data_IF_446765344406
#
_entry.id   IF_446765344406
#
_cell.length_a   1.000
_cell.length_b   1.000
_cell.length_c   1.000
_cell.angle_alpha   90.00
_cell.angle_beta   90.00
_cell.angle_gamma   90.00
#
_symmetry.space_group_name_H-M   'P 1'
#
loop_
_entity.id
_entity.type
_entity.pdbx_description
1 polymer ?
#
# COMPACT_ATOMS: atom_id res chain seq x y z
N UNK A 1 13.44 38.36 5.72
CA UNK A 1 13.16 36.88 4.89
C UNK A 1 13.96 36.09 5.11
N UNK A 2 15.58 36.09 4.93
CA UNK A 2 16.26 35.28 5.02
C UNK A 2 16.90 34.82 6.77
N UNK A 3 16.38 35.84 7.84
CA UNK A 3 16.68 35.67 9.12
C UNK A 3 15.31 34.50 9.89
N UNK A 4 13.97 34.74 8.93
CA UNK A 4 13.34 33.81 9.49
C UNK A 4 13.67 32.23 9.39
N UNK A 5 13.77 32.34 8.23
CA UNK A 5 14.59 30.79 7.57
C UNK A 5 15.86 30.47 8.47
N UNK A 6 16.92 31.10 9.00
CA UNK A 6 17.47 31.03 9.86
C UNK A 6 17.59 30.12 11.27
N UNK A 7 15.80 31.08 11.71
CA UNK A 7 15.43 30.84 13.03
C UNK A 7 14.84 29.50 13.30
N UNK A 8 14.63 29.12 12.00
CA UNK A 8 14.16 27.96 11.87
C UNK A 8 14.82 27.19 11.65
N UNK A 9 15.81 27.11 10.90
CA UNK A 9 17.40 26.56 10.71
C UNK A 9 18.33 26.42 12.22
N UNK A 10 18.33 27.62 13.22
CA UNK A 10 18.67 27.45 14.12
C UNK A 10 18.13 26.51 15.94
N UNK A 11 16.87 26.68 15.43
CA UNK A 11 16.03 25.87 16.95
C UNK A 11 16.31 24.61 16.79
N UNK A 12 17.52 24.06 17.56
CA UNK A 12 17.55 22.84 17.81
C UNK A 12 15.96 22.79 19.48
N UNK A 13 15.46 22.35 18.35
CA UNK A 13 14.23 21.36 19.57
C UNK A 13 14.70 19.72 19.28
N UNK A 14 15.09 19.46 19.82
CA UNK A 14 14.91 17.93 19.83
C UNK A 14 14.12 17.28 18.78
N UNK A 15 14.30 16.69 17.47
CA UNK A 15 13.66 16.11 16.28
C UNK A 15 12.62 15.35 17.69
N UNK A 16 11.49 15.75 17.61
CA UNK A 16 10.42 14.07 18.08
C UNK A 16 9.99 14.04 16.64
N UNK A 17 10.89 12.62 16.82
CA UNK A 17 11.12 12.15 15.22
C UNK A 17 12.95 12.33 14.54
N UNK A 18 13.96 11.32 15.06
CA UNK A 18 14.94 10.93 14.13
C UNK A 18 13.85 10.46 13.16
N UNK A 19 13.53 10.77 12.08
CA UNK A 19 12.51 10.49 11.04
C UNK A 19 13.33 8.96 10.82
N UNK A 20 12.24 7.97 10.81
CA UNK A 20 12.76 6.63 10.15
C UNK A 20 12.04 6.95 8.71
N UNK A 21 13.09 6.67 7.69
CA UNK A 21 12.87 7.01 6.52
C UNK A 21 12.22 5.92 6.32
N UNK A 22 11.17 5.17 5.72
CA UNK A 22 10.39 4.11 5.08
C UNK A 22 11.32 3.57 3.60
N UNK A 23 12.49 2.72 3.83
CA UNK A 23 13.41 2.57 2.85
C UNK A 23 12.34 1.76 1.56
N UNK A 24 11.47 1.10 2.29
CA UNK A 24 10.39 0.29 1.20
C UNK A 24 9.68 0.12 1.85
N UNK A 25 8.60 -0.33 0.88
CA UNK A 25 7.38 -0.41 1.15
C UNK A 25 6.45 -1.79 0.47
N UNK A 26 6.07 -2.32 0.81
CA UNK A 26 5.25 -3.80 0.96
C UNK A 26 3.79 -3.49 0.27
N UNK A 27 3.38 -3.15 -0.48
CA UNK A 27 2.13 -3.38 -1.04
C UNK A 27 1.24 -4.33 -1.16
N UNK A 28 -0.06 -4.59 -0.74
CA UNK A 28 -0.75 -6.02 -0.96
C UNK A 28 -1.44 -5.71 -2.26
N UNK A 29 -1.83 -6.63 -3.11
CA UNK A 29 -2.09 -6.54 -4.00
C UNK A 29 -3.38 -6.83 -3.90
N UNK A 30 -4.06 -8.02 -3.79
CA UNK A 30 -6.03 -7.59 -3.82
C UNK A 30 -6.57 -6.88 -2.60
N UNK A 31 -7.73 -6.51 -2.88
CA UNK A 31 -8.44 -5.44 -2.63
C UNK A 31 -7.79 -4.12 -1.79
N UNK A 32 -6.59 -4.33 -2.32
CA UNK A 32 -5.49 -3.03 -1.88
C UNK A 32 -4.78 -2.36 -3.86
N UNK A 33 -4.07 -2.84 -4.29
CA UNK A 33 -3.63 -2.22 -5.42
C UNK A 33 -4.82 -2.49 -6.00
N UNK A 34 -5.51 -3.47 -6.63
CA UNK A 34 -6.32 -3.61 -7.15
C UNK A 34 -8.22 -3.89 -6.60
N UNK A 35 -8.70 -2.77 -7.04
CA UNK A 35 -10.30 -3.93 -6.20
C UNK A 35 -11.00 -5.24 -6.39
N UNK A 36 -10.25 -5.70 -6.60
CA UNK A 36 -10.93 -7.70 -7.29
C UNK A 36 -10.01 -8.48 -6.19
N UNK A 37 -10.70 -9.65 -6.18
CA UNK A 37 -9.86 -10.77 -5.83
C UNK A 37 -9.44 -11.38 -6.57
N UNK A 38 -8.37 -12.10 -6.49
CA UNK A 38 -7.89 -12.99 -8.24
C UNK A 38 -8.53 -14.53 -7.81
N UNK A 39 -8.39 -15.13 -6.55
CA UNK A 39 -8.72 -16.17 -6.56
C UNK A 39 -10.64 -16.44 -6.55
N UNK A 40 -11.22 -15.50 -6.24
CA UNK A 40 -12.66 -14.98 -6.40
C UNK A 40 -13.22 -14.85 -7.75
N UNK A 41 -12.36 -14.47 -8.55
CA UNK A 41 -12.59 -14.35 -10.43
C UNK A 41 -12.10 -15.94 -11.11
N UNK A 42 -11.15 -16.51 -10.71
CA UNK A 42 -11.04 -17.62 -10.71
C UNK A 42 -11.83 -19.22 -10.90
N UNK A 43 -12.55 -18.70 -9.45
CA UNK A 43 -13.74 -19.39 -8.87
C UNK A 43 -14.85 -18.92 -9.95
N UNK A 44 -15.38 -17.71 -9.98
CA UNK A 44 -16.32 -17.17 -11.08
C UNK A 44 -16.14 -18.01 -12.68
N UNK A 45 -15.00 -17.81 -13.06
CA UNK A 45 -14.56 -18.77 -14.62
C UNK A 45 -15.08 -20.02 -14.80
N UNK A 46 -14.81 -20.86 -13.61
CA UNK A 46 -15.69 -21.81 -13.31
C UNK A 46 -17.03 -22.61 -12.59
N UNK A 47 -17.89 -21.22 -12.48
CA UNK A 47 -19.15 -21.29 -12.00
C UNK A 47 -19.36 -21.77 -10.48
N UNK A 48 -18.18 -21.98 -9.69
CA UNK A 48 -17.96 -22.39 -8.21
C UNK A 48 -17.94 -21.20 -7.20
N UNK A 49 -17.74 -20.10 -7.76
CA UNK A 49 -17.94 -18.72 -7.34
C UNK A 49 -18.55 -18.71 -5.31
N UNK A 50 -19.58 -19.33 -5.82
CA UNK A 50 -20.36 -19.05 -4.38
C UNK A 50 -19.68 -20.22 -3.23
N UNK A 51 -19.01 -21.62 -3.76
CA UNK A 51 -18.72 -22.09 -2.94
C UNK A 51 -17.29 -21.81 -2.14
N UNK A 52 -17.00 -21.19 -3.29
CA UNK A 52 -15.43 -20.74 -2.85
C UNK A 52 -15.09 -19.51 -1.37
N UNK A 53 -16.73 -18.58 -1.83
CA UNK A 53 -16.98 -17.57 -1.13
C UNK A 53 -16.92 -18.58 0.27
N UNK A 54 -17.75 -19.27 0.66
CA UNK A 54 -18.24 -20.12 1.27
C UNK A 54 -16.75 -20.75 2.51
N UNK A 55 -16.42 -21.37 1.29
CA UNK A 55 -15.11 -22.00 1.79
C UNK A 55 -14.00 -20.76 2.39
N UNK A 56 -14.06 -20.03 2.09
CA UNK A 56 -13.21 -18.98 2.70
C UNK A 56 -13.06 -18.30 3.74
N UNK A 57 -14.89 -18.17 4.03
CA UNK A 57 -15.78 -17.39 4.92
C UNK A 57 -15.19 -18.66 6.20
N UNK A 58 -15.39 -19.79 6.06
CA UNK A 58 -15.11 -20.90 7.09
C UNK A 58 -13.94 -21.01 7.35
N UNK A 59 -12.75 -21.15 6.43
CA UNK A 59 -11.58 -21.02 6.87
C UNK A 59 -10.88 -20.56 7.75
N UNK A 60 -11.37 -19.00 7.59
CA UNK A 60 -11.19 -17.95 8.34
C UNK A 60 -11.96 -17.75 9.86
N UNK A 61 -12.74 -18.86 9.93
CA UNK A 61 -13.42 -18.89 11.77
C UNK A 61 -12.96 -20.35 12.35
N UNK A 62 -12.68 -21.02 11.64
CA UNK A 62 -12.19 -22.21 12.17
C UNK A 62 -10.30 -22.50 12.78
N UNK A 63 -9.92 -21.72 12.57
CA UNK A 63 -8.66 -22.18 12.81
C UNK A 63 -7.43 -23.17 12.12
N UNK A 64 -8.10 -23.30 10.89
CA UNK A 64 -7.92 -24.72 9.62
C UNK A 64 -6.29 -23.93 9.34
N UNK A 65 -5.18 -24.70 9.09
CA UNK A 65 -4.30 -24.00 8.24
C UNK A 65 -4.59 -23.19 6.70
N UNK A 66 -4.22 -22.40 6.74
CA UNK A 66 -4.56 -21.20 5.22
C UNK A 66 -3.95 -21.81 4.15
N UNK A 67 -2.65 -22.97 4.03
CA UNK A 67 -2.46 -23.54 3.00
C UNK A 67 -3.44 -24.64 2.58
N UNK A 68 -4.10 -25.31 3.40
CA UNK A 68 -4.77 -26.45 3.65
C UNK A 68 -5.91 -25.77 2.50
N UNK A 69 -6.86 -24.74 3.47
CA UNK A 69 -7.49 -23.93 2.51
C UNK A 69 -7.79 -23.53 1.42
N UNK A 70 -6.11 -22.66 1.10
CA UNK A 70 -5.64 -22.81 -0.21
C UNK A 70 -6.09 -23.41 -1.54
N UNK A 71 -5.28 -25.06 -0.86
CA UNK A 71 -5.33 -26.35 -1.72
C UNK A 71 -6.56 -26.74 -1.75
N UNK A 72 -7.31 -26.62 -1.20
CA UNK A 72 -8.62 -27.33 -1.05
C UNK A 72 -9.77 -26.28 -2.25
N UNK A 73 -9.53 -24.91 -2.18
CA UNK A 73 -10.01 -23.68 -3.37
C UNK A 73 -9.30 -24.38 -4.39
N UNK A 74 -7.93 -23.94 -5.01
CA UNK A 74 -7.93 -24.51 -5.95
C UNK A 74 -8.21 -25.84 -7.15
N UNK A 75 -8.27 -26.80 -6.00
CA UNK A 75 -8.79 -28.51 -6.46
C UNK A 75 -10.02 -28.20 -6.77
N UNK A 76 -11.05 -27.43 -6.20
CA UNK A 76 -12.08 -26.66 -6.64
C UNK A 76 -12.43 -26.38 -7.62
N UNK A 77 -11.15 -25.31 -7.96
CA UNK A 77 -11.61 -24.20 -9.12
C UNK A 77 -10.66 -25.09 -10.61
N UNK A 78 -9.16 -25.72 -10.27
CA UNK A 78 -9.10 -26.53 -11.23
C UNK A 78 -8.50 -25.30 -12.35
N UNK A 79 -7.88 -24.17 -12.03
CA UNK A 79 -7.21 -23.39 -12.62
C UNK A 79 -7.01 -23.60 -14.04
N UNK A 80 -6.88 -22.87 -15.11
CA UNK A 80 -5.99 -22.90 -16.60
C UNK A 80 -4.91 -22.01 -16.58
N UNK A 81 -3.89 -21.65 -16.65
CA UNK A 81 -2.69 -21.14 -17.21
C UNK A 81 -3.34 -19.44 -17.62
N UNK A 82 -4.20 -19.79 -18.85
CA UNK A 82 -4.73 -18.58 -19.62
C UNK A 82 -5.54 -18.14 -18.58
N UNK A 83 -6.31 -18.39 -17.20
CA UNK A 83 -6.77 -18.09 -16.91
C UNK A 83 -6.34 -16.86 -15.95
N UNK A 84 -4.90 -16.92 -15.55
CA UNK A 84 -4.01 -15.81 -15.27
C UNK A 84 -4.27 -14.65 -15.75
N UNK A 85 -3.87 -15.07 -17.58
CA UNK A 85 -3.88 -13.82 -17.90
C UNK A 85 -5.25 -12.92 -17.99
N UNK A 86 -6.36 -13.36 -17.92
CA UNK A 86 -7.59 -13.23 -17.87
C UNK A 86 -7.82 -12.14 -16.60
N UNK A 87 -7.31 -12.75 -15.33
CA UNK A 87 -6.94 -12.20 -13.96
C UNK A 87 -6.26 -11.34 -14.09
N UNK A 88 -5.30 -11.06 -14.68
CA UNK A 88 -3.94 -9.82 -14.80
C UNK A 88 -4.51 -8.83 -15.86
N UNK A 89 -5.35 -8.88 -16.50
CA UNK A 89 -6.25 -7.91 -17.35
C UNK A 89 -6.90 -7.20 -16.24
N UNK A 90 -8.09 -8.03 -15.62
CA UNK A 90 -8.80 -7.46 -14.68
C UNK A 90 -7.99 -7.18 -13.77
N UNK A 91 -7.18 -6.92 -12.99
CA UNK A 91 -6.28 -5.87 -12.50
C UNK A 91 -5.98 -4.89 -12.61
N UNK A 92 -5.48 -4.84 -13.74
CA UNK A 92 -4.94 -3.76 -14.54
C UNK A 92 -6.12 -2.93 -14.66
N UNK A 93 -7.35 -2.97 -15.49
CA UNK A 93 -8.54 -2.50 -15.26
C UNK A 93 -9.21 -2.29 -14.18
N UNK A 94 -8.65 -2.20 -12.96
CA UNK A 94 -9.47 -1.92 -11.67
C UNK A 94 -8.32 -1.66 -10.40
N UNK A 95 -7.25 -1.02 -10.99
CA UNK A 95 -6.21 -0.90 -10.05
C UNK A 95 -6.24 0.62 -9.34
N UNK A 96 -6.27 0.78 -8.25
CA UNK A 96 -5.89 2.23 -7.52
C UNK A 96 -5.39 3.19 -8.85
N UNK A 97 -6.38 4.06 -9.25
CA UNK A 97 -6.14 5.09 -10.43
C UNK A 97 -4.83 6.19 -10.59
N UNK A 98 -3.99 6.33 -9.49
CA UNK A 98 -2.94 7.00 -9.39
C UNK A 98 -1.64 6.58 -8.69
N UNK A 99 -1.72 4.97 -8.62
CA UNK A 99 -1.09 3.71 -8.32
C UNK A 99 0.01 3.86 -8.98
N UNK A 100 -0.05 3.92 -9.93
CA UNK A 100 1.31 3.72 -11.10
C UNK A 100 2.07 4.88 -10.95
N UNK A 101 1.66 6.24 -10.97
CA UNK A 101 2.56 7.61 -10.43
C UNK A 101 2.93 7.95 -9.58
N UNK A 102 2.05 7.37 -8.39
CA UNK A 102 2.68 7.22 -6.74
C UNK A 102 3.76 6.36 -6.77
N UNK A 103 3.91 5.26 -7.45
CA UNK A 103 5.34 4.29 -7.55
C UNK A 103 6.36 4.49 -7.64
N UNK A 104 6.05 5.35 -9.45
CA UNK A 104 7.41 5.64 -10.12
C UNK A 104 7.39 6.90 -8.86
N UNK A 105 7.11 7.92 -8.94
CA UNK A 105 7.32 8.94 -7.49
C UNK A 105 7.92 8.11 -6.33
N UNK A 106 7.37 7.67 -5.64
CA UNK A 106 8.50 6.96 -4.55
C UNK A 106 9.91 6.50 -4.97
N UNK A 107 9.79 5.30 -6.24
CA UNK A 107 10.61 5.00 -6.80
C UNK A 107 11.98 6.11 -6.72
N UNK A 108 11.62 6.86 -7.76
CA UNK A 108 12.57 8.00 -8.17
C UNK A 108 13.27 8.96 -6.88
N UNK A 109 12.02 9.14 -5.76
CA UNK A 109 12.61 8.96 -4.28
C UNK A 109 13.25 7.90 -3.29
N UNK A 110 14.01 7.08 -4.01
CA UNK A 110 14.59 5.93 -3.06
C UNK A 110 13.76 5.30 -2.57
N UNK A 111 12.62 4.84 -2.84
CA UNK A 111 11.73 4.40 -1.84
C UNK A 111 11.52 2.56 -2.53
N UNK A 112 12.24 1.91 -2.22
CA UNK A 112 11.85 0.27 -2.28
C UNK A 112 10.58 -0.21 -2.46
N UNK A 113 9.50 -0.22 -3.50
CA UNK A 113 8.89 -0.72 -3.29
C UNK A 113 8.26 -2.04 -3.68
N UNK A 114 7.61 -2.82 -3.70
CA UNK A 114 7.21 -4.52 -3.88
C UNK A 114 5.82 -4.56 -3.99
N UNK A 115 5.54 -5.93 -4.24
CA UNK A 115 4.28 -6.01 -4.02
C UNK A 115 4.63 -7.93 -3.00
N UNK A 116 3.32 -7.81 -2.21
CA UNK A 116 3.59 -9.04 -1.09
C UNK A 116 1.76 -9.42 -0.84
N UNK A 117 1.95 -10.14 -1.82
CA UNK A 117 0.17 -10.95 -2.09
C UNK A 117 0.20 -13.06 -1.63
N UNK A 118 -0.64 -12.68 -1.46
CA UNK A 118 -1.56 -14.52 -0.93
C UNK A 118 -2.22 -14.45 -2.07
N UNK A 119 -2.29 -13.90 -3.31
CA UNK A 119 -2.43 -14.06 -4.25
C UNK A 119 -1.50 -15.07 -5.57
N UNK A 120 -1.76 -14.97 -7.08
CA UNK A 120 -0.93 -15.74 -7.47
C UNK A 120 -0.16 -14.91 -8.27
N UNK A 121 1.38 -15.00 -8.33
CA UNK A 121 2.72 -14.75 -9.16
C UNK A 121 2.41 -14.73 -10.63
N UNK A 122 1.69 -15.31 -11.12
CA UNK A 122 1.66 -15.77 -12.68
C UNK A 122 0.71 -14.22 -12.81
N UNK A 123 -0.43 -14.15 -12.44
CA UNK A 123 -1.29 -12.97 -12.34
C UNK A 123 -0.90 -11.32 -12.64
N UNK A 124 0.05 -11.29 -11.20
CA UNK A 124 0.63 -10.55 -10.99
C UNK A 124 1.74 -9.74 -11.38
N UNK A 125 2.45 -10.49 -12.34
CA UNK A 125 3.75 -10.03 -13.48
C UNK A 125 3.32 -8.93 -14.40
N UNK A 126 2.35 -9.19 -15.14
CA UNK A 126 1.57 -7.91 -15.86
C UNK A 126 1.54 -6.87 -15.32
N UNK A 127 0.83 -7.05 -13.76
CA UNK A 127 -0.07 -5.38 -13.51
C UNK A 127 1.43 -5.06 -12.99
N UNK A 128 2.42 -5.63 -12.19
CA UNK A 128 3.98 -5.03 -11.70
C UNK A 128 4.48 -4.60 -12.87
N UNK A 129 4.27 -5.19 -13.64
CA UNK A 129 5.01 -4.92 -14.89
C UNK A 129 4.50 -3.18 -15.64
N UNK A 130 2.91 -3.08 -15.49
CA UNK A 130 2.26 -2.32 -15.87
C UNK A 130 2.23 -0.62 -14.73
N UNK A 131 3.00 -0.99 -13.66
CA UNK A 131 3.15 -0.40 -12.56
C UNK A 131 4.53 0.24 -12.08
N UNK A 132 5.36 -0.28 -13.05
CA UNK A 132 6.82 -0.34 -12.88
C UNK A 132 7.64 -1.10 -11.72
N UNK A 133 6.65 -1.84 -11.20
CA UNK A 133 7.50 -2.87 -10.11
C UNK A 133 8.51 -4.00 -11.12
N UNK A 134 10.10 -3.88 -10.60
CA UNK A 134 10.35 -5.39 -11.45
C UNK A 134 10.32 -6.80 -10.67
N UNK A 135 10.00 -7.63 -11.54
CA UNK A 135 10.02 -8.95 -10.80
C UNK A 135 10.09 -9.81 -9.89
N UNK A 136 11.64 -9.10 -9.45
CA UNK A 136 12.61 -9.68 -8.54
C UNK A 136 11.34 -8.87 -7.28
N UNK A 137 10.81 -8.18 -7.12
CA UNK A 137 10.13 -7.42 -5.74
C UNK A 137 8.54 -8.18 -6.10
N UNK A 138 8.81 -8.90 -6.75
CA UNK A 138 7.12 -9.73 -6.52
C UNK A 138 7.05 -10.79 -5.69
N UNK A 139 6.52 -10.65 -4.52
CA UNK A 139 6.55 -11.97 -4.32
C UNK A 139 4.74 -12.21 -3.84
N UNK A 140 4.67 -13.54 -3.85
CA UNK A 140 2.96 -14.12 -4.45
C UNK A 140 3.29 -16.00 -4.46
N UNK A 141 2.18 -16.59 -4.52
CA UNK A 141 2.30 -18.11 -4.44
C UNK A 141 2.39 -18.21 -5.63
N UNK A 142 3.09 -19.22 -5.94
CA UNK A 142 2.83 -19.56 -7.29
C UNK A 142 2.19 -20.64 -8.08
N UNK A 143 1.58 -21.41 -9.20
CA UNK A 143 0.65 -21.80 -9.43
C UNK A 143 1.36 -22.45 -10.68
N UNK A 144 1.40 -24.12 -10.51
CA UNK A 144 2.59 -24.96 -11.56
C UNK A 144 1.06 -25.30 -12.59
N UNK A 145 1.36 -25.85 -13.61
CA UNK A 145 0.67 -26.35 -14.94
C UNK A 145 1.34 -27.27 -16.04
N UNK A 146 1.07 -27.86 -16.36
CA UNK A 146 1.53 -29.03 -17.00
C UNK A 146 1.51 -28.33 -18.97
N UNK A 147 1.87 -29.26 -19.93
CA UNK A 147 2.14 -28.30 -20.77
C UNK A 147 1.32 -28.15 -21.70
N UNK A 148 -0.03 -28.42 -21.29
CA UNK A 148 -2.01 -28.33 -21.81
C UNK A 148 -2.70 -27.17 -20.95
N UNK A 149 -1.42 -26.70 -20.48
CA UNK A 149 -2.46 -25.41 -19.60
C UNK A 149 -3.03 -25.55 -18.01
N UNK A 150 -2.93 -26.92 -18.10
CA UNK A 150 -3.81 -27.62 -17.07
C UNK A 150 -3.28 -27.50 -15.44
N UNK A 151 -3.92 -27.59 -14.40
CA UNK A 151 -3.27 -27.37 -13.35
C UNK A 151 -2.60 -28.44 -12.54
N UNK A 152 -1.73 -28.10 -11.98
CA UNK A 152 -0.84 -29.50 -11.37
C UNK A 152 -0.57 -29.10 -9.84
N UNK A 153 -1.01 -27.64 -9.43
CA UNK A 153 -0.84 -28.02 -7.78
C UNK A 153 0.01 -26.49 -7.85
N UNK A 154 0.43 -25.88 -6.54
CA UNK A 154 0.99 -24.72 -6.61
C UNK A 154 1.97 -25.10 -5.31
N UNK A 155 3.17 -23.71 -5.19
CA UNK A 155 4.45 -23.70 -4.59
C UNK A 155 3.68 -23.93 -2.61
N UNK A 156 3.64 -25.15 -1.84
CA UNK A 156 2.97 -25.20 -0.48
C UNK A 156 4.49 -24.76 0.10
N UNK A 157 5.49 -24.95 -0.52
CA UNK A 157 6.47 -24.73 0.55
C UNK A 157 6.52 -22.90 0.77
N UNK A 158 6.22 -21.89 -0.38
CA UNK A 158 6.60 -21.06 -0.47
C UNK A 158 5.85 -20.14 1.19
N UNK A 159 5.91 -19.15 1.30
CA UNK A 159 6.02 -18.15 2.87
C UNK A 159 4.42 -18.13 3.15
N UNK A 160 4.13 -17.28 1.56
CA UNK A 160 2.44 -16.79 1.20
C UNK A 160 1.63 -17.64 0.78
N UNK A 161 1.98 -18.91 1.07
CA UNK A 161 1.09 -20.00 1.33
C UNK A 161 0.59 -20.76 2.54
N UNK A 162 1.26 -19.73 3.73
CA UNK A 162 1.45 -20.51 5.08
C UNK A 162 1.03 -19.58 5.57
N UNK A 163 0.36 -19.82 7.02
CA UNK A 163 0.32 -18.74 8.22
C UNK A 163 1.01 -17.88 8.23
N UNK A 164 0.50 -16.79 8.55
CA UNK A 164 1.06 -15.32 8.61
C UNK A 164 2.41 -15.20 8.16
N UNK A 165 2.10 -15.52 6.45
CA UNK A 165 3.48 -15.75 5.08
C UNK A 165 3.55 -14.52 5.10
N UNK A 166 2.87 -13.54 5.49
CA UNK A 166 3.79 -11.83 5.03
C UNK A 166 4.77 -11.78 6.14
N UNK A 167 4.19 -11.77 7.33
CA UNK A 167 5.10 -11.73 8.16
C UNK A 167 6.73 -12.48 8.41
N UNK A 168 6.44 -13.68 7.92
CA UNK A 168 7.16 -14.52 7.24
C UNK A 168 8.17 -14.01 6.36
N UNK A 169 7.77 -13.46 5.42
CA UNK A 169 8.46 -13.07 4.41
C UNK A 169 9.13 -11.89 4.22
N UNK A 170 8.51 -10.77 5.03
CA UNK A 170 9.05 -9.24 5.66
C UNK A 170 10.32 -10.31 6.50
N UNK A 171 10.42 -10.81 7.20
CA UNK A 171 11.44 -11.11 8.39
C UNK A 171 12.37 -11.65 7.29
N UNK A 172 12.35 -12.52 6.68
CA UNK A 172 13.46 -12.97 5.41
C UNK A 172 13.94 -11.84 4.77
N UNK A 173 12.96 -10.52 4.27
CA UNK A 173 13.82 -9.69 3.41
C UNK A 173 14.37 -8.32 4.19
N UNK A 174 14.16 -8.26 5.34
CA UNK A 174 14.70 -7.59 6.77
C UNK A 174 16.38 -8.15 6.71
N UNK A 175 16.52 -10.02 7.02
CA UNK A 175 17.78 -10.20 6.95
C UNK A 175 18.44 -10.18 5.44
N UNK A 176 17.86 -9.44 4.43
CA UNK A 176 19.15 -9.45 3.14
C UNK A 176 19.24 -7.43 3.13
N UNK A 177 18.37 -7.13 3.50
CA UNK A 177 19.01 -5.42 3.51
C UNK A 177 18.19 -4.78 4.85
N UNK A 178 18.81 -4.41 5.59
CA UNK A 178 18.29 -3.02 6.19
C UNK A 178 17.76 -2.64 5.94
N UNK A 179 16.70 -1.36 7.15
CA UNK A 179 16.07 -0.56 6.67
C UNK A 179 14.60 -0.61 7.42
N UNK A 180 13.91 0.52 7.46
CA UNK A 180 12.43 0.66 7.49
C UNK A 180 11.38 0.24 6.88
N UNK A 181 10.82 -0.53 7.11
CA UNK A 181 9.38 -1.38 5.86
C UNK A 181 8.05 -0.81 6.41
N UNK A 182 7.71 0.17 5.91
CA UNK A 182 5.94 -0.17 5.68
C UNK A 182 5.06 -1.02 4.83
N UNK A 183 4.13 -1.46 5.26
CA UNK A 183 3.28 -2.08 4.84
C UNK A 183 1.97 -1.76 4.46
N UNK A 184 1.18 -2.09 3.12
CA UNK A 184 0.30 -1.35 2.94
C UNK A 184 -0.98 -2.13 2.84
N UNK A 185 -2.68 -2.61 3.01
CA UNK A 185 -3.14 -3.80 3.02
C UNK A 185 -4.43 -3.22 3.41
N UNK A 186 -5.39 -3.94 3.38
CA UNK A 186 -6.79 -3.92 3.63
C UNK A 186 -6.67 -5.20 4.90
N UNK A 187 -6.13 -5.77 4.90
CA UNK A 187 -6.24 -7.04 5.56
C UNK A 187 -6.12 -7.33 7.18
N UNK A 188 -6.18 -7.97 8.00
CA UNK A 188 -5.42 -8.45 8.86
C UNK A 188 -3.86 -9.01 9.01
N UNK A 189 -3.82 -9.53 8.02
CA UNK A 189 -2.51 -10.38 7.34
C UNK A 189 -1.57 -9.23 7.43
N UNK A 190 -1.51 -7.87 7.12
CA UNK A 190 -0.72 -6.96 7.30
C UNK A 190 -0.86 -5.92 8.71
N UNK A 191 -1.70 -6.56 9.59
CA UNK A 191 -1.52 -6.16 11.10
C UNK A 191 -0.37 -6.95 11.62
N UNK A 192 -0.63 -8.59 11.33
CA UNK A 192 0.19 -9.78 11.74
C UNK A 192 1.57 -9.42 11.31
N UNK A 193 2.00 -8.82 10.62
CA UNK A 193 3.41 -8.25 10.29
C UNK A 193 4.03 -7.48 11.14
N UNK A 194 3.55 -7.44 12.51
CA UNK A 194 4.32 -6.86 13.78
C UNK A 194 5.14 -8.34 14.22
N UNK A 195 6.00 -7.59 14.86
CA UNK A 195 7.11 -6.29 14.91
C UNK A 195 7.75 -6.51 13.89
N UNK A 196 7.86 -6.93 12.27
CA UNK A 196 8.73 -7.25 11.46
C UNK A 196 8.49 -5.59 10.53
N UNK A 197 7.43 -5.17 10.47
CA UNK A 197 7.09 -4.17 9.65
C UNK A 197 7.28 -3.01 11.05
N UNK A 198 8.02 -1.77 10.55
CA UNK A 198 7.74 -0.51 11.31
C UNK A 198 6.28 0.50 11.19
N UNK A 199 5.77 -0.24 9.92
CA UNK A 199 4.95 0.89 10.07
C UNK A 199 3.41 0.42 8.97
N UNK A 200 2.32 0.27 9.53
CA UNK A 200 1.18 -0.28 8.95
C UNK A 200 0.56 0.53 8.54
N UNK A 201 -0.46 0.88 7.25
CA UNK A 201 -1.08 1.33 6.47
C UNK A 201 -2.29 0.75 6.34
N UNK A 202 -3.16 0.78 6.99
CA UNK A 202 -4.27 0.09 6.46
C UNK A 202 -5.03 1.18 4.81
N UNK A 203 -5.78 0.24 4.02
CA UNK A 203 -6.28 0.46 3.06
C UNK A 203 -7.58 0.23 3.19
N UNK A 204 -8.57 1.21 3.17
CA UNK A 204 -10.13 0.80 2.83
C UNK A 204 -10.71 1.87 1.67
N UNK A 205 -10.03 1.66 0.90
CA UNK A 205 -10.66 2.42 -0.53
C UNK A 205 -11.17 1.31 -1.36
N UNK A 206 -11.30 -0.11 -1.30
CA UNK A 206 -12.52 -0.98 -1.96
C UNK A 206 -13.08 -1.73 -0.67
N UNK A 207 -12.17 -2.04 0.37
CA UNK A 207 -13.01 -3.04 1.71
C UNK A 207 -12.76 -2.38 3.07
N UNK A 208 -13.71 -1.93 3.45
CA UNK A 208 -13.18 -0.89 4.60
C UNK A 208 -13.40 -2.33 5.94
N UNK A 209 -12.22 -2.46 6.72
CA UNK A 209 -12.20 -4.03 7.68
C UNK A 209 -12.38 -2.95 9.08
N UNK A 210 -13.24 -2.89 9.56
CA UNK A 210 -13.50 -2.65 11.23
C UNK A 210 -11.87 -2.55 12.45
N UNK A 211 -11.21 -4.04 12.36
CA UNK A 211 -10.17 -4.15 12.66
C UNK A 211 -8.90 -3.54 12.43
N UNK A 212 -8.48 -3.53 10.94
CA UNK A 212 -7.77 -2.73 10.02
C UNK A 212 -7.83 -1.24 10.57
N UNK A 213 -9.16 -0.84 10.37
CA UNK A 213 -9.45 0.40 10.91
C UNK A 213 -8.89 0.85 11.89
N UNK A 214 -9.12 -0.27 13.11
CA UNK A 214 -8.96 0.15 14.75
C UNK A 214 -7.43 0.46 14.64
N UNK A 215 -6.52 -0.76 14.79
CA UNK A 215 -5.15 -1.32 15.03
C UNK A 215 -3.90 -0.87 13.60
N UNK A 216 -4.31 -0.63 12.65
CA UNK A 216 -3.55 -0.27 11.80
C UNK A 216 -2.90 1.63 12.45
N UNK A 217 -1.70 1.36 11.70
CA UNK A 217 -1.34 2.79 12.54
C UNK A 217 -1.62 4.43 12.26
N UNK A 218 -1.54 3.88 10.69
CA UNK A 218 -2.54 4.61 9.97
C UNK A 218 -3.51 4.24 9.03
N UNK A 219 -4.99 5.04 8.63
CA UNK A 219 -6.35 4.19 7.90
C UNK A 219 -6.12 5.30 6.66
N UNK A 220 -6.51 4.48 5.67
CA UNK A 220 -6.78 5.58 4.27
C UNK A 220 -7.97 5.11 3.60
N UNK A 221 -8.96 5.93 3.91
CA UNK A 221 -10.51 5.56 3.66
C UNK A 221 -10.72 5.28 1.87
N UNK A 222 -10.08 6.06 1.27
CA UNK A 222 -10.40 6.57 -0.35
C UNK A 222 -9.80 5.35 -1.07
N UNK A 223 -10.15 5.09 -2.33
CA UNK A 223 -9.03 4.36 -3.20
C UNK A 223 -8.50 5.70 -4.22
N UNK A 224 -7.35 5.81 -2.86
CA UNK A 224 -6.62 6.25 -3.87
C UNK A 224 -4.94 6.48 -3.16
N UNK A 225 -4.13 5.81 -3.72
CA UNK A 225 -2.13 6.34 -3.41
C UNK A 225 -1.56 7.31 -3.42
N UNK A 226 -2.35 8.44 -3.60
CA UNK A 226 -1.36 9.47 -3.42
C UNK A 226 -1.34 10.05 -1.52
N UNK A 227 -1.80 9.96 -0.58
CA UNK A 227 -1.42 10.36 0.49
C UNK A 227 -0.20 9.44 0.61
N UNK A 228 0.37 7.97 0.17
CA UNK A 228 2.00 7.89 0.50
C UNK A 228 3.18 8.29 -0.15
N UNK A 229 2.77 9.38 -0.83
CA UNK A 229 3.91 10.87 -1.42
C UNK A 229 4.37 10.85 0.27
N UNK A 230 3.38 11.59 1.10
CA UNK A 230 3.08 12.06 1.95
C UNK A 230 3.89 11.13 3.70
N UNK A 231 3.04 10.32 3.54
CA UNK A 231 3.54 9.34 5.03
C UNK A 231 4.81 8.48 4.33
N UNK A 232 5.55 8.44 3.39
CA UNK A 232 6.68 7.26 3.32
C UNK A 232 7.66 8.45 2.65
N UNK A 233 7.50 9.06 2.27
CA UNK A 233 8.77 10.39 1.70
C UNK A 233 9.25 11.19 2.77
N UNK A 234 10.26 11.69 3.44
CA UNK A 234 10.82 12.78 4.36
C UNK A 234 10.38 13.83 4.22
N UNK A 235 10.60 15.21 4.78
CA UNK A 235 10.69 16.02 4.44
C UNK A 235 10.64 16.91 3.37
N UNK A 236 12.67 16.57 3.43
CA UNK A 236 13.27 17.40 2.16
C UNK A 236 12.86 16.40 0.89
N UNK A 237 12.62 15.57 0.89
CA UNK A 237 11.99 14.74 -0.59
C UNK A 237 10.90 15.73 -0.86
N UNK A 238 9.93 16.28 -0.40
CA UNK A 238 8.46 16.48 -0.54
C UNK A 238 9.03 18.24 -0.99
N UNK A 239 9.74 18.70 0.12
CA UNK A 239 9.99 20.32 -0.44
C UNK A 239 10.79 20.21 -1.83
N UNK A 240 11.78 19.09 -1.89
CA UNK A 240 12.22 19.21 -3.60
C UNK A 240 11.01 19.17 -4.49
N UNK A 241 10.29 18.12 -4.60
CA UNK A 241 8.80 17.91 -5.24
C UNK A 241 8.04 19.04 -5.15
N UNK A 242 7.83 19.83 -4.22
CA UNK A 242 7.22 20.80 -4.41
C UNK A 242 7.65 22.22 -5.23
N UNK A 243 9.19 22.32 -4.93
CA UNK A 243 10.38 23.61 -5.31
C UNK A 243 10.70 23.27 -6.43
N UNK A 244 11.36 22.21 -6.69
CA UNK A 244 11.93 22.05 -8.05
C UNK A 244 11.40 21.07 -8.94
N UNK A 245 10.18 20.43 -8.67
CA UNK A 245 9.36 19.60 -9.48
C UNK A 245 8.27 19.56 -10.11
N UNK A 246 8.08 20.85 -10.84
CA UNK A 246 6.58 21.43 -11.23
C UNK A 246 5.70 20.26 -11.51
N UNK A 247 6.74 19.21 -12.88
CA UNK A 247 5.95 18.17 -13.32
C UNK A 247 4.82 17.68 -11.98
N UNK A 248 5.52 17.26 -11.03
CA UNK A 248 5.03 16.56 -9.83
C UNK A 248 4.41 17.20 -8.94
N UNK A 249 3.92 18.28 -9.16
CA UNK A 249 3.72 19.29 -7.91
C UNK A 249 2.39 19.24 -8.02
N UNK A 250 1.26 18.65 -9.30
CA UNK A 250 0.04 18.50 -8.79
C UNK A 250 -0.27 17.07 -8.14
N UNK A 251 0.41 16.15 -8.61
CA UNK A 251 0.17 14.94 -7.86
C UNK A 251 0.54 15.33 -5.80
N UNK A 252 1.35 16.14 -5.62
CA UNK A 252 1.45 16.58 -4.81
C UNK A 252 0.71 17.32 -3.58
N UNK A 253 0.17 17.99 -4.48
CA UNK A 253 -1.22 19.05 -4.01
C UNK A 253 -2.44 18.03 -3.62
N UNK A 254 -2.62 16.99 -4.94
CA UNK A 254 -3.65 15.37 -4.27
C UNK A 254 -2.81 15.02 -3.62
N UNK A 255 -2.13 14.95 -2.78
CA UNK A 255 -1.84 14.14 -1.98
C UNK A 255 -1.95 14.42 -0.75
N UNK A 256 -1.74 16.12 -0.70
CA UNK A 256 -2.58 17.10 0.56
C UNK A 256 -3.71 16.84 0.64
N UNK A 257 -4.72 17.43 -0.64
CA UNK A 257 -6.06 17.11 -0.59
C UNK A 257 -6.66 15.81 0.37
N UNK A 258 -6.04 14.76 -0.49
CA UNK A 258 -6.66 13.52 0.37
C UNK A 258 -6.14 12.89 1.71
N UNK A 259 -5.27 14.29 2.31
CA UNK A 259 -5.19 13.91 4.00
C UNK A 259 -6.71 13.70 4.65
N UNK A 260 -7.68 14.25 3.85
CA UNK A 260 -8.93 14.75 4.67
C UNK A 260 -9.31 12.83 4.75
N UNK A 261 -8.95 11.86 3.68
CA UNK A 261 -9.37 10.59 3.76
C UNK A 261 -8.61 9.83 5.22
N UNK A 262 -7.56 10.22 5.96
CA UNK A 262 -6.33 10.19 6.64
C UNK A 262 -6.86 9.71 8.16
N UNK A 263 -7.23 8.23 8.61
CA UNK A 263 -6.87 8.73 10.01
C UNK A 263 -5.73 7.82 10.42
N UNK A 264 -5.35 8.85 11.75
CA UNK A 264 -4.15 8.82 12.09
C UNK A 264 -4.27 7.98 13.56
N UNK A 265 -3.87 7.32 13.82
CA UNK A 265 -3.48 6.89 15.27
C UNK A 265 -2.23 7.54 16.16
N UNK A 266 -2.36 6.72 17.82
CA UNK A 266 -1.31 7.52 18.44
C UNK A 266 -0.01 7.33 17.89
N UNK A 267 0.58 6.57 17.73
CA UNK A 267 1.64 6.15 17.06
C UNK A 267 1.98 7.06 15.67
N UNK A 268 1.15 7.83 15.03
CA UNK A 268 1.16 8.03 13.77
C UNK A 268 0.99 9.63 14.16
N UNK A 269 0.84 10.24 15.42
CA UNK A 269 0.14 11.63 15.77
C UNK A 269 1.30 12.70 15.12
N UNK A 270 2.81 12.24 15.53
CA UNK A 270 4.05 12.53 15.09
C UNK A 270 4.12 13.32 13.69
N UNK A 271 4.05 12.36 13.34
CA UNK A 271 4.15 12.50 11.59
C UNK A 271 2.69 12.87 10.99
N UNK A 272 1.67 13.16 11.82
CA UNK A 272 0.63 13.93 11.10
C UNK A 272 1.12 15.58 11.61
N UNK A 273 1.59 15.85 12.72
CA UNK A 273 1.70 17.28 12.87
C UNK A 273 2.99 17.44 11.87
N UNK A 274 4.12 16.83 11.20
CA UNK A 274 5.05 16.83 10.33
C UNK A 274 4.67 17.03 9.01
N UNK A 275 3.11 16.42 9.23
CA UNK A 275 2.64 16.84 7.14
C UNK A 275 1.80 18.36 7.35
N UNK A 276 1.02 18.35 8.59
CA UNK A 276 0.39 19.65 8.83
C UNK A 276 1.22 21.36 8.87
N UNK A 277 2.63 21.29 9.59
CA UNK A 277 3.91 21.84 9.06
C UNK A 277 4.40 22.32 7.60
N UNK A 278 4.58 20.90 7.14
CA UNK A 278 4.94 21.47 5.58
C UNK A 278 3.65 21.69 5.18
N UNK A 279 2.14 21.32 5.16
CA UNK A 279 1.22 22.14 4.47
C UNK A 279 1.09 23.91 4.72
N UNK A 280 1.30 24.02 6.14
CA UNK A 280 1.20 25.21 6.29
C UNK A 280 2.76 26.49 5.49
N UNK A 281 4.25 25.43 5.50
CA UNK A 281 4.86 26.39 4.74
C UNK A 281 4.75 26.23 3.43
N UNK A 282 3.57 25.29 2.21
CA UNK A 282 3.55 25.75 1.09
C UNK A 282 2.67 26.36 0.53
N UNK A 283 1.29 26.36 1.75
CA UNK A 283 0.45 27.54 1.39
C UNK A 283 0.42 28.99 1.25
N UNK A 284 1.94 29.03 2.57
CA UNK A 284 2.28 30.44 2.67
C UNK A 284 3.61 30.67 1.75
N UNK A 285 3.61 29.82 0.48
CA UNK A 285 4.67 29.98 -0.24
C UNK A 285 3.98 30.66 -1.29
N UNK A 286 2.82 29.75 -2.11
CA UNK A 286 1.76 30.14 -2.91
C UNK A 286 0.87 31.05 -2.92
N UNK A 287 1.00 31.53 -1.58
CA UNK A 287 0.25 33.61 -1.55
C UNK A 287 1.16 33.84 -1.41
N UNK A 288 2.86 34.00 -1.73
CA UNK A 288 3.39 35.07 -1.77
C UNK A 288 4.31 35.33 -2.66
N UNK A 289 5.09 34.00 -3.19
CA UNK A 289 5.91 33.62 -4.12
C UNK A 289 5.10 33.06 -5.97
N UNK A 290 4.27 32.34 -6.01
CA UNK A 290 3.74 31.95 -6.66
C UNK A 290 2.34 31.55 -7.04
N UNK A 291 1.56 31.60 -8.08
CA UNK A 291 -0.12 31.64 -8.32
C UNK A 291 -0.71 30.45 -8.68
N UNK A 292 0.22 29.13 -8.66
CA UNK A 292 -0.90 27.99 -8.54
C UNK A 292 -1.36 27.81 -7.37
N UNK A 293 -2.55 27.56 -7.70
CA UNK A 293 -3.42 27.35 -6.46
C UNK A 293 -3.48 25.75 -5.58
N UNK A 294 -2.68 26.54 -4.09
CA UNK A 294 -3.22 25.50 -2.80
C UNK A 294 -4.70 25.71 -2.63
N UNK A 295 -5.34 24.62 -2.20
CA UNK A 295 -6.38 25.10 -1.46
C UNK A 295 -6.43 25.13 -0.11
N UNK A 296 -6.89 26.32 0.99
CA UNK A 296 -6.32 26.22 2.02
C UNK A 296 -7.12 25.08 3.01
N UNK A 297 -6.38 24.17 4.10
CA UNK A 297 -6.96 23.84 5.02
C UNK A 297 -6.66 23.34 6.63
N UNK A 298 -7.89 23.26 7.19
CA UNK A 298 -8.01 23.24 8.27
C UNK A 298 -8.49 21.80 8.94
N UNK A 299 -8.31 22.06 10.69
CA UNK A 299 -8.18 21.29 10.97
C UNK A 299 -9.37 21.20 12.29
N UNK A 300 -9.81 19.77 12.39
CA UNK A 300 -11.05 19.91 13.66
C UNK A 300 -10.37 18.98 14.89
N UNK A 301 -10.99 19.40 15.96
CA UNK A 301 -10.21 18.93 17.17
C UNK A 301 -10.89 17.02 17.41
N UNK A 302 -11.23 16.72 16.41
CA UNK A 302 -11.14 14.91 15.90
C UNK A 302 -9.85 14.54 15.43
N UNK A 303 -8.86 15.65 14.54
CA UNK A 303 -7.98 14.93 13.77
C UNK A 303 -8.59 14.52 11.87
N UNK A 304 -9.70 15.48 11.75
CA UNK A 304 -10.04 15.05 10.43
C UNK A 304 -9.09 16.74 9.89
N UNK A 305 -8.55 16.27 8.78
CA UNK A 305 -8.61 17.40 7.51
C UNK A 305 -9.66 17.77 6.83
N UNK A 306 -9.75 19.29 6.60
CA UNK A 306 -10.88 19.35 5.82
C UNK A 306 -10.35 20.60 4.68
N UNK A 307 -10.88 21.09 3.53
CA UNK A 307 -10.61 21.87 2.99
C UNK A 307 -11.09 23.06 3.33
N UNK A 308 -10.68 23.98 3.57
CA UNK A 308 -10.82 25.29 4.02
C UNK A 308 -12.07 25.85 2.90
N UNK A 309 -13.30 25.84 2.71
CA UNK A 309 -13.77 26.94 2.16
C UNK A 309 -13.42 28.16 1.68
#
# INVERSE_FOLDING_TARGET
MTEKIRQLENKSKPYLLDHKFYHRVAIDVDSCLTGIEGIDLLAKIRGVGKTVTEMTRNAMGEGGSFNVALARRLELIQPKEKDLDYVANIYIKNIVKDARVVIELLQANGVDTMLLSGGFRNSIIPLAKFIGIPEQNIYANDLFFNEEGEYLGFDGGNLLSQEKGKKKQIEKLKHKKTGFYAIIGDGVSELETEPETDFRIGFGGFVQRERVMKEADIFLSEPTFTPLILLLLDPQKIRKIFYEQLENREILIKAFNSMSGVLFRERAKPLQQSIIELYEEFVFYTKFISPDRIHPCSMDDNGLFSLVQ
#
